data_IF_766035215470
#
_entry.id   IF_766035215470
#
_cell.length_a   1.000
_cell.length_b   1.000
_cell.length_c   1.000
_cell.angle_alpha   90.00
_cell.angle_beta   90.00
_cell.angle_gamma   90.00
#
_symmetry.space_group_name_H-M   'P 1'
#
loop_
_entity.id
_entity.type
_entity.pdbx_description
1 polymer ?
#
# COMPACT_ATOMS: atom_id res chain seq x y z
N UNK A 1 -7.86 5.88 -22.09
CA UNK A 1 -6.96 4.69 -22.05
C UNK A 1 -5.80 4.97 -20.93
N UNK A 2 -5.67 4.97 -19.88
CA UNK A 2 -4.04 5.08 -19.29
C UNK A 2 -4.05 3.99 -18.19
N UNK A 3 -2.75 3.62 -19.00
CA UNK A 3 -1.58 3.31 -18.09
C UNK A 3 -0.35 3.23 -19.06
N UNK A 4 0.69 3.16 -18.56
CA UNK A 4 1.78 2.86 -17.72
C UNK A 4 2.51 3.90 -16.59
N UNK A 5 2.18 3.02 -15.55
CA UNK A 5 3.13 3.41 -14.21
C UNK A 5 4.38 3.23 -14.59
N UNK A 6 5.17 4.62 -15.05
CA UNK A 6 6.64 4.42 -15.16
C UNK A 6 7.10 5.43 -13.52
N UNK A 7 7.94 4.50 -12.88
CA UNK A 7 8.55 4.85 -11.62
C UNK A 7 7.72 5.78 -10.45
N UNK A 8 6.94 4.66 -9.60
CA UNK A 8 7.67 4.65 -8.38
C UNK A 8 8.55 2.86 -8.05
N UNK A 9 9.54 3.22 -7.75
CA UNK A 9 10.36 1.56 -8.27
C UNK A 9 10.28 0.31 -7.71
N UNK A 10 9.03 0.42 -7.40
CA UNK A 10 8.44 -1.07 -6.74
C UNK A 10 7.45 -1.35 -7.81
N UNK A 11 6.73 -0.60 -7.76
CA UNK A 11 5.49 -0.83 -9.02
C UNK A 11 5.88 -1.42 -10.13
N UNK A 12 7.30 -0.58 -10.70
CA UNK A 12 7.28 -0.77 -11.82
C UNK A 12 7.79 -2.41 -12.20
N UNK A 13 8.21 -2.83 -11.39
CA UNK A 13 9.19 -4.43 -11.08
C UNK A 13 8.08 -5.79 -10.47
N UNK A 14 6.21 -5.04 -10.43
CA UNK A 14 5.65 -5.93 -9.82
C UNK A 14 5.65 -7.95 -10.78
N UNK A 15 6.01 -8.13 -11.50
CA UNK A 15 6.42 -9.14 -12.31
C UNK A 15 7.56 -9.87 -12.00
N UNK A 16 9.22 -8.65 -11.65
CA UNK A 16 9.80 -9.62 -10.61
C UNK A 16 9.82 -9.79 -9.50
N UNK A 17 8.88 -8.94 -8.49
CA UNK A 17 8.34 -9.65 -7.53
C UNK A 17 7.65 -10.58 -7.74
N UNK A 18 6.54 -10.86 -7.95
CA UNK A 18 5.57 -12.56 -8.67
C UNK A 18 7.09 -13.67 -8.79
N UNK A 19 7.63 -12.95 -9.61
CA UNK A 19 8.89 -14.37 -10.17
C UNK A 19 9.51 -14.25 -8.73
N UNK A 20 10.19 -13.73 -7.72
CA UNK A 20 10.75 -13.69 -6.62
C UNK A 20 9.93 -14.21 -5.69
N UNK A 21 8.37 -14.05 -5.38
CA UNK A 21 7.49 -14.30 -4.57
C UNK A 21 7.03 -16.21 -5.06
N UNK A 22 7.48 -16.49 -5.98
CA UNK A 22 7.13 -17.95 -6.44
C UNK A 22 7.60 -19.07 -6.20
N UNK A 23 8.72 -18.82 -5.40
CA UNK A 23 9.30 -20.33 -4.58
C UNK A 23 8.36 -19.68 -2.87
N UNK A 24 7.17 -21.08 -2.99
CA UNK A 24 6.29 -20.37 -1.63
C UNK A 24 7.34 -20.91 -0.29
N UNK A 25 7.83 -22.45 -0.62
CA UNK A 25 9.12 -22.55 0.78
C UNK A 25 10.06 -21.79 1.17
N UNK A 26 10.94 -21.14 0.18
CA UNK A 26 11.96 -20.06 0.20
C UNK A 26 11.19 -18.99 0.88
N UNK A 27 9.84 -19.01 0.69
CA UNK A 27 9.68 -17.07 0.68
C UNK A 27 9.10 -17.09 2.30
N UNK A 28 8.75 -18.40 2.59
CA UNK A 28 7.50 -18.79 4.19
C UNK A 28 9.21 -18.65 5.04
N UNK A 29 10.27 -18.92 5.09
CA UNK A 29 11.58 -19.35 5.13
C UNK A 29 11.55 -17.87 5.34
N UNK A 30 12.25 -16.86 4.37
CA UNK A 30 12.42 -15.33 4.53
C UNK A 30 11.64 -14.48 5.21
N UNK A 31 10.42 -14.88 5.44
CA UNK A 31 9.39 -14.52 6.26
C UNK A 31 9.56 -14.98 7.80
N UNK A 32 9.53 -16.17 7.81
CA UNK A 32 10.48 -16.53 9.25
C UNK A 32 11.45 -15.61 9.87
N UNK A 33 12.47 -15.31 8.98
CA UNK A 33 13.50 -15.02 9.23
C UNK A 33 13.29 -13.59 9.35
N UNK A 34 12.43 -12.50 8.49
CA UNK A 34 12.74 -11.56 8.79
C UNK A 34 11.20 -10.88 9.77
N UNK A 35 10.50 -11.65 10.55
CA UNK A 35 9.71 -11.84 11.92
C UNK A 35 10.93 -11.85 13.00
N UNK A 36 11.39 -12.73 13.17
CA UNK A 36 12.13 -13.25 13.92
C UNK A 36 13.27 -11.69 14.00
N UNK A 37 13.92 -11.31 13.35
CA UNK A 37 14.56 -10.13 13.48
C UNK A 37 13.76 -9.15 13.68
N UNK A 38 12.63 -9.00 13.27
CA UNK A 38 12.25 -7.70 13.90
C UNK A 38 11.26 -7.96 15.50
N UNK A 39 10.73 -9.40 15.44
CA UNK A 39 10.78 -9.55 17.02
C UNK A 39 11.47 -9.73 17.93
N UNK A 40 13.10 -9.64 17.58
CA UNK A 40 14.22 -9.76 18.34
C UNK A 40 14.30 -8.24 18.93
N UNK A 41 14.10 -7.11 17.98
CA UNK A 41 14.09 -5.35 18.41
C UNK A 41 12.80 -5.05 18.74
N UNK A 42 12.15 -5.83 19.39
CA UNK A 42 10.61 -5.31 20.33
C UNK A 42 9.78 -4.99 18.73
N UNK A 43 9.72 -5.24 18.18
CA UNK A 43 8.67 -4.55 17.46
C UNK A 43 7.79 -6.07 17.13
N UNK A 44 6.34 -5.40 17.58
CA UNK A 44 5.54 -6.73 17.79
C UNK A 44 4.19 -6.55 16.78
N UNK A 45 4.13 -5.55 15.84
CA UNK A 45 2.96 -5.80 14.46
C UNK A 45 3.69 -5.17 13.28
N UNK A 46 3.48 -5.61 12.18
CA UNK A 46 3.98 -4.17 10.87
C UNK A 46 2.31 -4.79 10.11
N UNK A 47 2.60 -3.64 9.16
CA UNK A 47 1.74 -3.59 7.89
C UNK A 47 2.58 -3.74 6.90
N UNK A 48 2.15 -4.90 6.13
CA UNK A 48 2.49 -5.60 5.14
C UNK A 48 1.98 -4.86 3.68
N UNK A 49 2.93 -4.80 2.67
CA UNK A 49 2.25 -4.32 1.31
C UNK A 49 2.03 -5.15 0.66
N UNK A 50 1.52 -5.60 -0.26
CA UNK A 50 0.74 -6.86 -1.26
C UNK A 50 0.46 -5.78 -2.58
N UNK A 51 1.06 -6.05 -3.52
CA UNK A 51 0.19 -5.19 -4.95
C UNK A 51 -0.62 -6.22 -5.45
N UNK A 52 -1.69 -5.75 -5.37
CA UNK A 52 -2.88 -6.61 -6.40
C UNK A 52 -3.56 -7.28 -5.31
N UNK A 53 -3.12 -8.77 -6.11
CA UNK A 53 -3.95 -9.43 -5.07
C UNK A 53 -2.82 -10.45 -4.76
N UNK A 54 -1.45 -10.50 -4.69
CA UNK A 54 -0.35 -11.28 -4.77
C UNK A 54 -0.58 -12.25 -3.78
N UNK A 55 -1.35 -13.84 -4.55
CA UNK A 55 -1.64 -14.99 -4.38
C UNK A 55 -0.27 -15.71 -3.28
N UNK A 56 0.68 -15.93 -3.84
CA UNK A 56 1.91 -16.46 -3.25
C UNK A 56 1.74 -15.78 -1.86
N UNK A 57 2.27 -13.96 -1.90
CA UNK A 57 2.37 -13.87 -0.80
C UNK A 57 0.48 -14.28 0.42
N UNK A 58 -0.16 -14.06 0.28
CA UNK A 58 -1.65 -14.10 0.77
C UNK A 58 -1.64 -15.30 1.05
N UNK A 59 -0.83 -16.63 0.28
CA UNK A 59 -1.04 -17.79 1.16
C UNK A 59 0.04 -18.18 2.19
N UNK A 60 2.01 -18.22 1.87
CA UNK A 60 2.61 -17.69 2.43
C UNK A 60 1.95 -17.42 3.90
N UNK A 61 1.03 -16.18 4.13
CA UNK A 61 0.79 -15.66 5.69
C UNK A 61 -0.21 -16.31 6.23
N UNK A 62 -1.46 -17.15 5.19
CA UNK A 62 -2.41 -17.53 5.69
C UNK A 62 -1.61 -19.27 6.26
N UNK A 63 -0.39 -19.80 5.30
CA UNK A 63 0.01 -21.08 6.23
C UNK A 63 0.94 -20.65 7.66
N UNK A 64 1.12 -19.46 7.46
CA UNK A 64 2.37 -19.25 8.84
C UNK A 64 1.14 -19.23 9.76
N UNK A 65 0.37 -18.65 10.00
CA UNK A 65 -1.10 -18.27 10.35
C UNK A 65 -1.51 -19.99 11.16
N UNK A 66 -1.67 -20.72 10.45
CA UNK A 66 -2.24 -22.08 10.67
C UNK A 66 -1.40 -22.41 11.14
N UNK A 67 -0.16 -22.62 10.71
CA UNK A 67 1.08 -23.35 11.49
C UNK A 67 1.16 -23.17 12.54
N UNK A 68 0.90 -21.61 13.43
CA UNK A 68 0.97 -20.79 14.89
C UNK A 68 2.63 -20.48 14.78
N UNK A 69 3.11 -20.08 13.67
CA UNK A 69 4.44 -19.57 13.43
C UNK A 69 4.43 -17.88 13.26
N UNK A 70 3.26 -17.28 13.28
CA UNK A 70 3.36 -15.60 13.50
C UNK A 70 4.14 -15.06 14.57
N UNK A 71 5.31 -14.65 14.68
CA UNK A 71 5.69 -14.05 15.70
C UNK A 71 5.38 -12.50 16.16
N UNK A 72 4.46 -11.56 14.98
CA UNK A 72 3.89 -10.36 14.61
C UNK A 72 2.81 -10.09 14.58
N UNK A 73 1.77 -9.22 15.05
CA UNK A 73 0.50 -9.17 13.96
C UNK A 73 0.88 -8.79 12.90
N UNK A 74 0.14 -9.17 11.76
CA UNK A 74 0.25 -8.50 10.70
C UNK A 74 -1.01 -7.74 9.87
N UNK A 75 -0.84 -7.21 9.65
CA UNK A 75 -2.10 -6.02 8.85
C UNK A 75 -1.69 -6.41 7.13
N UNK A 76 -2.43 -6.80 6.80
CA UNK A 76 -1.64 -6.71 5.18
C UNK A 76 -2.72 -5.55 4.87
N UNK A 77 -2.20 -4.70 4.12
CA UNK A 77 -2.97 -3.75 2.94
C UNK A 77 -2.74 -4.02 1.07
N UNK A 78 -3.91 -3.92 0.41
CA UNK A 78 -3.52 -4.23 -1.08
C UNK A 78 -3.10 -2.46 -1.32
N UNK A 79 -2.26 -2.78 -2.73
CA UNK A 79 -1.73 -1.63 -3.04
C UNK A 79 -1.85 -1.55 -4.95
N UNK A 80 -2.96 -1.27 -5.60
CA UNK A 80 -3.42 -1.71 -7.02
C UNK A 80 -2.64 -0.74 -7.60
N UNK A 81 -1.77 -1.96 -8.13
CA UNK A 81 -0.58 -1.22 -9.37
C UNK A 81 -1.18 -1.55 -10.72
N UNK A 82 -1.47 -2.86 -11.62
CA UNK A 82 -1.80 -3.12 -12.71
C UNK A 82 -3.54 -2.37 -13.25
N UNK A 83 -4.38 -2.63 -11.69
CA UNK A 83 -5.42 -2.37 -11.78
C UNK A 83 -5.94 -0.99 -10.94
N UNK A 84 -7.26 -0.42 -11.51
CA UNK A 84 -7.79 0.19 -10.36
C UNK A 84 -8.05 -0.48 -9.05
N UNK A 85 -8.45 -0.26 -7.84
CA UNK A 85 -9.04 -0.72 -6.47
C UNK A 85 -9.92 -1.88 -6.52
N UNK A 86 -9.63 -3.35 -6.52
CA UNK A 86 -10.10 -4.86 -6.88
C UNK A 86 -11.17 -4.60 -5.41
N UNK A 87 -12.36 -4.01 -4.89
CA UNK A 87 -12.80 -4.40 -3.84
C UNK A 87 -13.53 -5.84 -3.70
N UNK A 88 -13.62 -6.99 -4.96
CA UNK A 88 -14.57 -8.09 -4.96
C UNK A 88 -13.12 -9.12 -3.67
N UNK A 89 -11.76 -8.72 -4.42
CA UNK A 89 -10.81 -9.20 -4.09
C UNK A 89 -10.61 -8.97 -2.17
N UNK A 90 -10.84 -6.92 -2.19
CA UNK A 90 -10.71 -6.82 -0.86
C UNK A 90 -11.30 -7.57 -0.16
N UNK A 91 -13.11 -7.46 -0.37
CA UNK A 91 -13.80 -8.62 0.60
C UNK A 91 -13.47 -9.67 0.93
N UNK A 92 -13.29 -10.76 -0.54
CA UNK A 92 -12.60 -11.83 -0.06
C UNK A 92 -11.38 -12.48 0.74
N UNK A 93 -10.11 -11.08 0.77
CA UNK A 93 -9.57 -11.37 1.41
C UNK A 93 -9.70 -10.23 3.37
N UNK A 94 -10.44 -9.99 3.18
CA UNK A 94 -11.52 -9.40 4.74
C UNK A 94 -11.73 -10.74 5.77
N UNK A 95 -12.36 -11.64 4.48
CA UNK A 95 -12.99 -12.51 4.83
C UNK A 95 -11.99 -13.93 5.18
N UNK A 96 -11.11 -13.58 4.77
CA UNK A 96 -9.75 -14.76 4.75
C UNK A 96 -9.40 -14.47 5.87
N UNK A 97 -8.72 -13.27 6.36
CA UNK A 97 -7.97 -12.78 7.14
C UNK A 97 -8.57 -11.74 7.87
N UNK A 98 -8.94 -12.18 9.34
CA UNK A 98 -9.31 -11.62 10.24
C UNK A 98 -9.44 -12.08 11.96
N UNK A 99 -7.98 -12.61 11.83
CA UNK A 99 -7.92 -12.83 13.02
C UNK A 99 -7.29 -11.89 13.52
N UNK A 100 -6.93 -12.03 14.76
CA UNK A 100 -5.97 -11.10 16.15
C UNK A 100 -4.87 -10.96 15.79
N UNK A 101 -4.21 -11.82 14.80
CA UNK A 101 -2.49 -12.42 14.33
C UNK A 101 -2.31 -12.03 12.77
N UNK A 102 -3.70 -12.13 11.85
CA UNK A 102 -3.58 -11.98 10.86
C UNK A 102 -4.70 -11.10 10.29
N UNK A 103 -4.75 -9.77 9.57
CA UNK A 103 -5.99 -9.38 9.61
C UNK A 103 -5.86 -8.44 7.40
N UNK A 104 -6.82 -8.55 6.71
CA UNK A 104 -6.68 -7.69 5.88
C UNK A 104 -7.33 -6.08 6.07
N UNK A 105 -6.75 -4.66 6.00
CA UNK A 105 -6.56 -3.57 6.62
C UNK A 105 -7.54 -3.02 5.62
N UNK A 106 -6.88 -3.40 4.78
CA UNK A 106 -7.76 -2.28 3.62
C UNK A 106 -6.69 -1.99 2.26
N UNK A 107 -6.78 -0.87 1.70
CA UNK A 107 -5.67 -0.22 0.69
C UNK A 107 -4.57 0.58 0.77
N UNK A 108 -3.96 0.61 -0.13
CA UNK A 108 -2.61 1.54 0.16
C UNK A 108 -2.71 2.56 -1.66
N UNK A 109 -3.17 3.67 -1.24
CA UNK A 109 -3.06 4.21 -2.70
C UNK A 109 -1.68 4.83 -3.12
N UNK A 110 -0.93 4.50 -3.91
CA UNK A 110 0.23 5.84 -4.22
C UNK A 110 -0.22 7.13 -4.89
N UNK A 111 -0.25 7.91 -4.71
CA UNK A 111 -0.47 9.30 -4.74
C UNK A 111 0.12 10.16 -5.43
N UNK A 112 1.58 10.21 -5.56
CA UNK A 112 2.83 11.03 -6.30
C UNK A 112 3.88 9.57 -6.33
N UNK A 113 4.84 9.58 -7.01
CA UNK A 113 5.96 9.50 -7.12
C UNK A 113 6.94 9.58 -5.88
N UNK A 114 8.41 9.81 -7.01
CA UNK A 114 9.85 10.16 -5.24
C UNK A 114 10.43 11.31 -5.71
N UNK A 115 10.04 12.07 -4.49
CA UNK A 115 11.09 13.17 -4.92
C UNK A 115 12.56 13.22 -5.13
N UNK A 116 13.20 12.37 -5.42
CA UNK A 116 14.39 12.05 -5.82
C UNK A 116 14.06 11.86 -7.20
N UNK A 117 13.17 11.28 -7.66
CA UNK A 117 13.01 11.46 -9.28
C UNK A 117 12.70 12.44 -10.17
N UNK A 118 12.65 13.58 -8.89
CA UNK A 118 11.57 14.56 -9.30
C UNK A 118 9.76 14.11 -9.70
N UNK A 119 9.41 13.40 -9.36
CA UNK A 119 7.97 13.05 -9.49
C UNK A 119 7.06 13.01 -8.20
N UNK A 120 7.54 13.26 -7.16
CA UNK A 120 6.76 13.62 -5.79
C UNK A 120 5.70 15.45 -6.51
N UNK A 121 4.47 15.88 -6.22
CA UNK A 121 4.24 16.98 -6.07
C UNK A 121 4.55 18.08 -5.67
N UNK A 122 5.18 18.81 -5.86
CA UNK A 122 5.61 19.96 -5.17
C UNK A 122 4.83 21.32 -5.16
N UNK A 123 4.35 21.68 -3.93
CA UNK A 123 4.28 23.27 -4.78
C UNK A 123 4.27 24.19 -5.02
N UNK A 124 6.02 24.32 -4.98
CA UNK A 124 7.05 25.15 -5.71
C UNK A 124 7.94 24.09 -6.26
N UNK A 125 8.32 24.65 -7.60
CA UNK A 125 9.79 24.06 -8.09
C UNK A 125 10.76 23.14 -7.29
N UNK A 126 11.03 22.55 -7.69
CA UNK A 126 12.70 21.41 -7.09
C UNK A 126 13.56 22.42 -7.52
N UNK A 127 14.55 22.73 -6.37
CA UNK A 127 15.48 23.26 -6.29
C UNK A 127 16.71 22.95 -7.31
N UNK A 128 16.61 21.80 -7.31
CA UNK A 128 17.52 21.32 -8.46
C UNK A 128 17.16 21.22 -10.01
N UNK A 129 15.99 21.51 -10.08
CA UNK A 129 15.48 21.49 -11.74
C UNK A 129 14.02 22.70 -11.56
N UNK A 130 15.20 24.33 -11.72
CA UNK A 130 13.96 25.08 -12.12
C UNK A 130 12.48 24.60 -12.96
N UNK A 131 11.36 25.45 -12.74
CA UNK A 131 10.34 25.27 -13.57
C UNK A 131 9.55 23.91 -13.77
N UNK A 132 10.19 23.07 -13.04
CA UNK A 132 9.47 21.84 -12.38
C UNK A 132 9.03 21.41 -11.40
N UNK A 133 7.42 21.65 -11.16
CA UNK A 133 6.93 20.99 -9.84
C UNK A 133 6.59 19.93 -9.64
N UNK A 134 6.65 18.39 -10.98
CA UNK A 134 6.55 17.57 -10.73
C UNK A 134 6.62 16.92 -12.31
N UNK A 135 7.01 15.89 -12.12
CA UNK A 135 8.06 15.23 -13.47
C UNK A 135 6.68 14.43 -14.27
N UNK A 136 5.57 14.06 -13.13
CA UNK A 136 4.41 12.82 -13.52
C UNK A 136 3.63 13.11 -12.88
N UNK A 137 2.76 14.15 -13.87
CA UNK A 137 1.59 14.60 -13.47
C UNK A 137 0.20 13.28 -12.68
N UNK A 138 -0.08 13.97 -11.71
CA UNK A 138 -1.37 13.11 -10.75
C UNK A 138 -2.44 13.18 -11.22
N UNK A 139 -3.66 12.13 -11.18
CA UNK A 139 -5.33 12.35 -11.58
C UNK A 139 -5.42 12.37 -10.70
N UNK A 140 -5.67 13.41 -9.51
CA UNK A 140 -6.54 13.44 -8.63
C UNK A 140 -7.76 13.40 -8.69
N UNK A 141 -8.35 13.24 -9.24
CA UNK A 141 -10.02 12.92 -9.56
C UNK A 141 -9.99 12.06 -9.70
N UNK A 142 -8.85 10.77 -10.56
CA UNK A 142 -9.80 9.03 -9.97
C UNK A 142 -8.75 8.55 -8.92
N UNK A 143 -7.88 9.31 -8.65
CA UNK A 143 -7.43 8.65 -7.52
C UNK A 143 -8.52 8.91 -5.99
N UNK A 144 -9.01 9.91 -6.13
CA UNK A 144 -10.24 10.70 -5.21
C UNK A 144 -11.52 9.74 -5.36
N UNK A 145 -11.73 9.00 -6.74
CA UNK A 145 -12.72 7.96 -6.56
C UNK A 145 -12.45 7.13 -6.26
N UNK A 146 -11.30 6.35 -6.63
CA UNK A 146 -11.19 5.08 -6.05
C UNK A 146 -10.94 5.26 -4.67
N UNK A 147 -10.03 5.98 -3.76
CA UNK A 147 -9.97 6.06 -2.78
C UNK A 147 -11.65 6.09 -1.63
N UNK A 148 -12.91 6.98 -1.87
CA UNK A 148 -13.64 6.99 -1.44
C UNK A 148 -14.77 6.17 -2.03
N UNK A 149 -14.15 4.97 -3.40
CA UNK A 149 -14.92 3.91 -3.35
C UNK A 149 -14.86 2.65 -2.50
N UNK A 150 -13.28 2.87 -2.28
CA UNK A 150 -13.31 1.70 -0.94
C UNK A 150 -13.77 2.51 0.28
N UNK A 151 -13.00 3.12 0.82
CA UNK A 151 -13.62 3.86 1.64
C UNK A 151 -15.48 3.61 2.01
N UNK A 152 -15.98 4.11 1.17
CA UNK A 152 -17.50 3.83 1.46
C UNK A 152 -17.79 2.13 1.36
N UNK A 153 -16.41 0.94 1.58
CA UNK A 153 -16.87 -0.11 1.56
C UNK A 153 -16.49 -0.69 3.05
N UNK A 154 -15.99 0.05 4.00
CA UNK A 154 -15.42 0.04 5.35
C UNK A 154 -14.14 -0.20 5.28
N UNK A 155 -13.51 -0.28 3.60
CA UNK A 155 -12.08 -0.81 4.15
C UNK A 155 -11.13 0.89 4.69
N UNK A 156 -9.96 0.55 5.01
CA UNK A 156 -9.27 1.37 5.42
C UNK A 156 -8.02 1.98 4.13
N UNK A 157 -8.17 3.26 4.20
CA UNK A 157 -7.45 3.93 3.47
C UNK A 157 -5.90 4.60 3.58
N UNK A 158 -4.58 3.90 2.93
CA UNK A 158 -3.72 4.78 3.52
C UNK A 158 -3.03 5.24 2.02
N UNK A 159 -2.28 6.64 2.22
CA UNK A 159 -2.13 7.38 0.81
C UNK A 159 -0.49 7.22 1.03
N UNK A 160 -0.09 7.54 0.24
CA UNK A 160 1.40 7.14 0.37
C UNK A 160 1.87 8.74 -0.63
N UNK A 161 2.41 9.84 -0.36
CA UNK A 161 2.59 11.14 -0.69
C UNK A 161 3.58 11.26 -0.10
N UNK A 162 4.82 11.67 -0.89
CA UNK A 162 6.16 12.35 -0.25
C UNK A 162 6.00 13.99 -0.78
N UNK A 163 5.27 14.13 -2.28
CA UNK A 163 5.36 16.23 -2.25
C UNK A 163 4.17 16.50 -1.48
N UNK A 164 4.75 18.14 -1.10
CA UNK A 164 3.81 18.60 -0.30
C UNK A 164 2.77 19.43 -1.04
N UNK A 165 2.56 19.43 -2.08
CA UNK A 165 1.38 19.55 -3.08
C UNK A 165 0.34 18.26 -2.73
N UNK A 166 1.05 17.34 -2.92
CA UNK A 166 0.28 15.81 -3.06
C UNK A 166 -0.22 15.43 -1.71
N UNK A 167 0.28 15.88 -0.35
CA UNK A 167 0.27 15.41 0.58
C UNK A 167 -1.23 16.46 1.25
N UNK A 168 -1.01 17.88 0.65
CA UNK A 168 -2.54 18.87 0.57
C UNK A 168 -3.52 18.77 -0.22
N UNK A 169 -3.74 17.35 -1.63
CA UNK A 169 -4.39 16.66 -2.07
C UNK A 169 -4.92 15.74 -1.14
N UNK A 170 -4.11 15.16 -0.77
CA UNK A 170 -4.64 13.78 0.38
C UNK A 170 -5.90 14.43 1.06
N UNK A 171 -5.01 15.44 2.13
CA UNK A 171 -6.10 15.99 3.11
C UNK A 171 -7.92 16.29 2.73
N UNK A 172 -7.65 17.02 1.60
CA UNK A 172 -8.85 17.61 0.81
C UNK A 172 -9.60 16.29 0.30
N UNK A 173 -9.03 14.50 0.07
CA UNK A 173 -9.72 14.10 -0.70
C UNK A 173 -10.76 13.20 0.95
N UNK A 174 -10.02 13.47 1.88
CA UNK A 174 -10.48 12.80 3.23
C UNK A 174 -11.64 14.06 3.95
N UNK A 175 -11.22 15.36 3.78
CA UNK A 175 -12.36 16.28 4.47
C UNK A 175 -13.34 16.31 4.06
N UNK A 176 -14.17 16.20 2.92
CA UNK A 176 -15.73 15.85 2.98
C UNK A 176 -16.52 15.00 3.40
N UNK A 177 -15.63 14.19 3.43
CA UNK A 177 -16.34 12.88 5.01
C UNK A 177 -15.94 13.02 5.81
N UNK A 178 -15.20 14.10 6.29
CA UNK A 178 -14.88 13.93 8.19
C UNK A 178 -16.30 13.52 9.26
N UNK A 179 -17.53 12.86 8.76
CA UNK A 179 -18.58 12.79 9.60
C UNK A 179 -18.17 11.36 10.70
N UNK A 180 -17.19 10.59 10.06
CA UNK A 180 -16.86 9.68 11.43
C UNK A 180 -15.18 9.33 11.29
N UNK A 181 -14.28 10.48 11.23
CA UNK A 181 -12.93 9.64 11.47
C UNK A 181 -12.76 9.43 12.53
N UNK A 182 -13.27 8.25 12.73
CA UNK A 182 -12.65 7.19 14.23
C UNK A 182 -11.52 6.10 13.44
N UNK A 183 -11.65 6.07 11.86
CA UNK A 183 -10.39 5.41 11.56
C UNK A 183 -9.60 6.15 11.17
N UNK A 184 -8.46 4.86 11.43
CA UNK A 184 -7.19 5.68 11.46
C UNK A 184 -6.53 6.08 10.08
N UNK A 185 -7.09 6.93 9.34
CA UNK A 185 -5.43 7.42 8.34
C UNK A 185 -4.36 7.55 8.76
N UNK A 186 -3.62 6.95 8.03
CA UNK A 186 -1.48 7.17 8.25
C UNK A 186 -1.51 7.49 6.70
N UNK A 187 -0.65 8.34 6.86
CA UNK A 187 0.15 9.45 5.89
C UNK A 187 1.26 8.74 6.27
N UNK A 188 1.90 7.76 5.72
CA UNK A 188 3.42 7.28 5.30
C UNK A 188 4.17 7.72 4.83
N UNK A 189 5.24 8.20 4.71
CA UNK A 189 6.58 9.31 4.36
C UNK A 189 7.65 8.08 4.43
N UNK A 190 7.87 7.12 3.32
CA UNK A 190 8.91 5.88 3.61
C UNK A 190 9.27 6.02 1.60
#
# INVERSE_FOLDING_TARGET
MALPLKSAAREARIALLDEMLSDTAQLKKEMRAFMARLAGQGITAIKDVCFNDAPQLMNAWDELEKEDALLLRVSIVSQPVSAPVDLAFGEQARRRFHSPWLRFHGFKFMVDGVIADHTGDMIYPYADRPGTNNERPVDYNALRQQVLLADARGFNCCMNAEGDAAIRRCIDIFLPNAVSVTRRAWLGIL
#
